data_IF_970584098147
#
_entry.id   IF_970584098147
#
_cell.length_a   1.000
_cell.length_b   1.000
_cell.length_c   1.000
_cell.angle_alpha   90.00
_cell.angle_beta   90.00
_cell.angle_gamma   90.00
#
_symmetry.space_group_name_H-M   'P 1'
#
loop_
_entity.id
_entity.type
_entity.pdbx_description
1 polymer ?
#
# COMPACT_ATOMS: atom_id res chain seq x y z
N UNK A 1 21.04 -5.91 5.46
CA UNK A 1 19.93 -5.17 5.92
C UNK A 1 19.60 -4.33 7.06
N UNK A 2 19.60 -3.24 7.24
CA UNK A 2 19.14 -2.22 8.15
C UNK A 2 18.22 -2.72 8.80
N UNK A 3 18.19 -3.53 10.07
CA UNK A 3 17.40 -3.84 11.25
C UNK A 3 16.94 -2.78 12.16
N UNK A 4 17.59 -1.79 12.33
CA UNK A 4 18.24 -1.08 13.36
C UNK A 4 16.43 0.05 13.54
N UNK A 5 15.75 0.16 12.06
CA UNK A 5 14.47 0.98 12.50
C UNK A 5 13.66 -0.12 12.90
N UNK A 6 13.86 -1.23 12.59
CA UNK A 6 12.32 -2.83 12.96
C UNK A 6 12.69 -2.79 14.52
N UNK A 7 13.74 -2.88 15.13
CA UNK A 7 14.14 -3.12 16.31
C UNK A 7 13.86 -1.61 17.16
N UNK A 8 13.96 -0.49 16.78
CA UNK A 8 13.06 0.40 17.50
C UNK A 8 11.79 0.63 17.29
N UNK A 9 11.27 0.04 16.39
CA UNK A 9 10.18 -0.18 16.01
C UNK A 9 9.47 -1.33 17.09
N UNK A 10 9.96 -2.16 17.19
CA UNK A 10 8.88 -3.18 17.82
C UNK A 10 9.87 -2.61 19.78
N UNK A 11 10.93 -1.93 20.02
CA UNK A 11 11.03 -1.84 21.26
C UNK A 11 9.98 -0.57 21.81
N UNK A 12 9.52 0.10 21.05
CA UNK A 12 8.71 1.54 21.18
C UNK A 12 7.11 0.26 21.43
N UNK A 13 6.66 -0.33 20.51
CA UNK A 13 5.52 -0.93 20.25
C UNK A 13 5.41 -1.72 21.65
N UNK A 14 6.72 -2.49 22.35
CA UNK A 14 6.00 -3.25 23.87
C UNK A 14 6.41 -2.34 24.65
N UNK A 15 6.39 -1.33 24.73
CA UNK A 15 6.59 -0.06 26.18
C UNK A 15 5.56 0.60 26.04
N UNK A 16 4.71 0.75 24.21
CA UNK A 16 3.16 1.22 23.86
C UNK A 16 2.31 -0.03 24.10
N UNK A 17 2.37 -0.86 24.41
CA UNK A 17 1.40 -2.07 24.58
C UNK A 17 0.37 -1.88 25.95
N UNK A 18 -0.84 -1.56 25.65
CA UNK A 18 -1.20 -0.59 27.20
C UNK A 18 -2.90 -0.99 26.31
N UNK A 19 -3.70 -1.42 27.31
CA UNK A 19 -5.25 -1.40 27.08
C UNK A 19 -5.90 -0.01 27.76
N UNK A 20 -6.35 0.55 26.73
CA UNK A 20 -7.23 2.04 27.03
C UNK A 20 -9.10 1.51 26.68
N UNK A 21 -9.82 1.83 28.02
CA UNK A 21 -11.58 1.04 27.51
C UNK A 21 -11.55 0.01 26.83
N UNK A 22 -10.73 -0.80 26.85
CA UNK A 22 -10.63 -2.23 26.18
C UNK A 22 -10.25 -1.91 24.89
N UNK A 23 -9.47 -1.06 23.99
CA UNK A 23 -8.96 -0.97 23.03
C UNK A 23 -7.19 -1.23 23.20
N UNK A 24 -6.90 -2.05 22.50
CA UNK A 24 -5.18 -2.16 22.65
C UNK A 24 -4.65 -1.22 21.86
N UNK A 25 -3.70 0.02 22.68
CA UNK A 25 -3.06 0.96 22.18
C UNK A 25 -2.10 0.58 21.20
N UNK A 26 -1.11 -0.36 21.34
CA UNK A 26 -0.01 -0.84 20.59
C UNK A 26 -0.82 -1.71 19.23
N UNK A 27 -1.89 -1.64 18.98
CA UNK A 27 -2.35 -2.11 17.67
C UNK A 27 -2.79 -0.73 16.78
N UNK A 28 -3.07 0.47 17.94
CA UNK A 28 -3.23 1.50 17.39
C UNK A 28 -2.61 2.71 16.79
N UNK A 29 -1.63 2.46 17.66
CA UNK A 29 -0.20 3.59 17.26
C UNK A 29 0.70 3.21 16.08
N UNK A 30 1.03 1.78 15.45
CA UNK A 30 1.91 1.64 14.41
C UNK A 30 1.17 2.87 13.50
N UNK A 31 0.32 2.93 13.32
CA UNK A 31 -0.05 3.95 11.68
C UNK A 31 0.27 5.25 11.81
N UNK A 32 0.44 5.69 13.04
CA UNK A 32 1.11 6.94 13.26
C UNK A 32 2.37 6.91 13.68
N UNK A 33 3.14 6.09 14.12
CA UNK A 33 4.87 6.03 13.97
C UNK A 33 5.65 6.10 12.40
N UNK A 34 5.01 5.71 11.53
CA UNK A 34 5.74 5.90 10.04
C UNK A 34 6.30 6.65 9.89
N UNK A 35 5.94 8.25 10.28
CA UNK A 35 6.63 8.95 10.31
C UNK A 35 8.23 9.18 10.69
N UNK A 36 8.03 8.93 11.73
CA UNK A 36 9.35 8.49 12.98
C UNK A 36 10.48 7.87 12.27
N UNK A 37 10.30 7.01 11.12
CA UNK A 37 11.07 6.34 10.73
C UNK A 37 11.49 6.35 9.66
N UNK A 38 10.30 7.28 8.45
CA UNK A 38 10.18 7.72 7.24
C UNK A 38 11.45 9.31 7.14
N UNK A 39 11.54 10.34 8.12
CA UNK A 39 12.19 11.37 8.12
C UNK A 39 13.14 11.44 8.62
N UNK A 40 14.65 12.23 8.89
CA UNK A 40 15.18 12.03 9.72
C UNK A 40 15.11 12.65 10.88
N UNK A 41 14.27 13.02 11.39
CA UNK A 41 13.75 13.63 12.83
C UNK A 41 12.25 13.41 12.86
N UNK A 42 11.49 13.70 14.03
CA UNK A 42 10.36 14.23 14.54
C UNK A 42 10.42 15.50 14.97
N UNK A 43 10.03 16.56 14.30
CA UNK A 43 9.92 18.42 14.32
C UNK A 43 8.92 18.84 15.28
N UNK A 44 9.18 19.79 15.85
CA UNK A 44 8.37 20.63 16.16
C UNK A 44 6.73 20.72 15.87
N UNK A 45 7.06 21.03 14.28
CA UNK A 45 5.58 21.21 14.24
C UNK A 45 4.96 19.69 13.57
N UNK A 46 5.93 18.71 13.87
CA UNK A 46 4.77 17.21 13.51
C UNK A 46 4.17 17.37 15.44
N UNK A 47 4.95 17.72 16.29
CA UNK A 47 4.33 17.79 17.47
C UNK A 47 3.27 18.76 17.41
N UNK A 48 2.95 19.87 16.94
CA UNK A 48 2.14 20.69 16.97
C UNK A 48 0.76 20.15 16.37
N UNK A 49 1.11 19.59 15.37
CA UNK A 49 0.23 18.75 14.28
C UNK A 49 -0.43 17.67 14.81
N UNK A 50 0.35 17.34 16.13
CA UNK A 50 -0.74 15.79 16.73
C UNK A 50 -0.83 15.75 17.54
N UNK A 51 -0.90 17.22 18.52
CA UNK A 51 -1.62 17.95 19.50
C UNK A 51 -3.22 18.42 19.17
N UNK A 52 -2.92 18.74 17.76
CA UNK A 52 -4.02 19.37 16.53
C UNK A 52 -4.93 17.98 16.44
N UNK A 53 -4.49 17.71 16.13
CA UNK A 53 -5.30 16.13 15.78
C UNK A 53 -5.59 15.64 16.63
N UNK A 54 -5.31 15.97 18.21
CA UNK A 54 -5.79 15.09 19.35
C UNK A 54 -6.96 16.51 19.43
N UNK A 55 -6.79 17.36 19.26
CA UNK A 55 -8.35 18.57 19.53
C UNK A 55 -9.36 18.17 18.09
N UNK A 56 -9.32 18.11 17.24
CA UNK A 56 -9.61 18.16 16.05
C UNK A 56 -9.14 16.58 15.42
N UNK A 57 -10.51 15.43 14.93
CA UNK A 57 -9.82 14.29 14.39
C UNK A 57 -11.56 14.08 13.90
N UNK A 58 -11.32 13.37 12.87
CA UNK A 58 -12.29 12.05 11.80
C UNK A 58 -13.41 11.95 12.70
N UNK A 59 -14.59 12.28 12.38
CA UNK A 59 -15.95 11.59 13.05
C UNK A 59 -16.28 10.51 12.51
N UNK A 60 -15.88 9.44 12.87
CA UNK A 60 -15.89 8.10 12.57
C UNK A 60 -17.50 7.36 13.02
N UNK A 61 -18.01 7.90 13.96
CA UNK A 61 -19.37 7.60 14.46
C UNK A 61 -20.31 7.84 13.31
N UNK A 62 -20.15 8.94 11.81
CA UNK A 62 -21.13 8.76 10.73
C UNK A 62 -20.72 7.13 9.83
N UNK A 63 -19.82 6.94 10.32
CA UNK A 63 -19.74 5.11 9.36
C UNK A 63 -20.64 4.22 10.22
N UNK A 64 -20.94 4.62 11.20
CA UNK A 64 -21.98 3.79 12.00
C UNK A 64 -23.64 4.02 12.39
N UNK A 65 -23.64 5.01 11.60
CA UNK A 65 -25.17 5.45 10.74
C UNK A 65 -25.44 4.58 9.68
N UNK A 66 -25.40 3.30 9.86
CA UNK A 66 -25.61 2.77 8.94
C UNK A 66 -26.72 1.34 9.09
N UNK A 67 -27.80 1.16 7.69
CA UNK A 67 -28.77 0.23 7.96
C UNK A 67 -28.00 -0.87 7.39
N UNK A 68 -27.00 -0.88 6.64
CA UNK A 68 -26.63 -2.23 6.46
C UNK A 68 -25.94 -3.13 7.04
N UNK A 69 -25.68 -4.57 6.39
CA UNK A 69 -25.19 -5.25 7.62
C UNK A 69 -23.75 -5.55 6.86
N UNK A 70 -22.78 -4.77 5.87
CA UNK A 70 -21.63 -4.82 5.86
C UNK A 70 -21.10 -3.46 5.49
N UNK A 71 -20.37 -2.89 6.09
CA UNK A 71 -19.60 -1.57 6.54
C UNK A 71 -18.34 -1.72 5.70
N UNK A 72 -17.63 -0.86 4.35
CA UNK A 72 -16.60 -1.26 3.68
C UNK A 72 -16.18 0.70 3.92
N UNK A 73 -14.63 0.47 4.28
CA UNK A 73 -14.07 1.71 4.65
C UNK A 73 -12.70 2.11 3.45
N UNK A 74 -12.06 3.21 3.10
CA UNK A 74 -11.38 3.41 2.80
C UNK A 74 -10.55 4.90 3.19
N UNK A 75 -9.14 4.77 3.83
CA UNK A 75 -8.69 6.18 4.28
C UNK A 75 -8.69 7.38 3.59
N UNK A 76 -8.03 7.32 2.29
CA UNK A 76 -7.78 8.15 1.51
C UNK A 76 -8.73 8.34 0.23
N UNK A 77 -8.84 9.84 -0.33
CA UNK A 77 -9.92 9.86 -1.32
C UNK A 77 -9.18 9.60 -2.90
N UNK A 78 -8.57 8.16 -3.46
CA UNK A 78 -7.95 7.85 -4.32
C UNK A 78 -8.59 7.03 -5.45
N UNK A 79 -8.95 7.77 -6.45
CA UNK A 79 -9.90 7.01 -7.45
C UNK A 79 -8.96 5.22 -7.36
N UNK A 80 -8.06 4.72 -7.35
CA UNK A 80 -7.58 3.13 -6.85
C UNK A 80 -8.64 2.46 -6.05
N UNK A 81 -8.11 3.38 -4.73
CA UNK A 81 -8.63 3.03 -3.45
C UNK A 81 -10.19 2.29 -3.10
N UNK A 82 -11.16 3.82 -4.23
CA UNK A 82 -12.73 4.03 -4.40
C UNK A 82 -13.06 2.68 -5.27
N UNK A 83 -12.15 2.88 -6.47
CA UNK A 83 -12.56 1.46 -7.40
C UNK A 83 -12.06 0.40 -6.71
N UNK A 84 -11.39 -0.29 -5.65
CA UNK A 84 -11.05 -1.48 -5.15
C UNK A 84 -12.21 -1.41 -3.63
N UNK A 85 -12.45 -0.58 -3.32
CA UNK A 85 -13.59 -0.67 -2.57
C UNK A 85 -15.39 -0.99 -2.83
N UNK A 86 -15.17 -0.25 -4.40
CA UNK A 86 -16.67 -0.83 -4.95
C UNK A 86 -16.52 -2.38 -6.01
N UNK A 87 -15.44 -2.62 -6.18
CA UNK A 87 -15.50 -4.36 -6.80
C UNK A 87 -15.74 -5.09 -5.21
N UNK A 88 -15.18 -4.41 -4.53
CA UNK A 88 -15.63 -5.61 -2.80
C UNK A 88 -16.93 -4.99 -2.35
N UNK A 89 -17.56 -3.89 -2.98
CA UNK A 89 -19.15 -4.05 -2.79
C UNK A 89 -20.21 -5.06 -3.27
N UNK A 90 -19.14 -5.08 -5.09
CA UNK A 90 -20.21 -6.10 -5.61
C UNK A 90 -20.33 -7.17 -5.34
N UNK A 91 -19.11 -8.09 -4.60
CA UNK A 91 -19.63 -8.73 -3.66
C UNK A 91 -20.10 -9.23 -2.47
N UNK A 92 -20.46 -7.90 -2.00
CA UNK A 92 -21.16 -7.45 -0.83
C UNK A 92 -22.31 -6.92 -0.96
N UNK A 93 -23.53 -6.74 -1.82
CA UNK A 93 -24.22 -5.50 -2.19
C UNK A 93 -25.07 -5.12 -0.95
N UNK A 94 -25.20 -5.49 0.26
CA UNK A 94 -25.86 -4.86 1.42
C UNK A 94 -24.72 -4.49 2.02
N UNK A 95 -24.23 -3.22 1.29
CA UNK A 95 -23.13 -2.77 1.86
C UNK A 95 -23.41 -1.43 2.04
N UNK A 96 -22.44 -0.01 2.85
CA UNK A 96 -22.12 0.97 2.88
C UNK A 96 -20.58 1.24 2.70
N UNK A 97 -20.23 1.79 1.91
CA UNK A 97 -18.95 2.63 1.32
C UNK A 97 -18.65 3.91 1.87
N UNK A 98 -17.46 4.02 2.48
CA UNK A 98 -17.13 5.20 2.95
C UNK A 98 -15.74 5.78 2.70
N UNK A 99 -15.38 7.02 2.35
CA UNK A 99 -13.61 7.19 2.53
C UNK A 99 -14.01 7.96 3.83
N UNK A 100 -13.13 7.87 4.39
CA UNK A 100 -12.86 8.29 5.68
C UNK A 100 -12.42 10.03 5.81
N UNK A 101 -11.91 10.36 4.79
CA UNK A 101 -10.99 10.91 4.50
C UNK A 101 -12.05 12.44 4.62
N UNK A 102 -13.38 12.14 3.78
CA UNK A 102 -14.62 12.89 3.23
C UNK A 102 -15.29 13.25 4.49
N UNK A 103 -15.02 12.48 5.42
CA UNK A 103 -16.07 12.70 6.78
C UNK A 103 -15.31 13.81 7.54
N UNK A 104 -17.02 14.51 8.24
CA UNK A 104 -16.57 15.83 9.19
C UNK A 104 -15.49 15.75 10.14
N UNK A 105 -15.26 16.55 10.93
CA UNK A 105 -14.27 16.67 12.05
C UNK A 105 -14.86 16.98 13.14
N UNK A 106 -14.85 16.05 14.28
CA UNK A 106 -14.97 16.14 15.48
C UNK A 106 -13.92 16.74 16.40
N UNK A 107 -14.31 17.32 17.46
CA UNK A 107 -13.12 17.54 18.85
C UNK A 107 -13.28 17.88 19.92
N UNK A 108 -12.91 17.74 20.97
CA UNK A 108 -12.61 18.06 22.44
C UNK A 108 -11.97 19.52 22.54
N UNK A 109 -12.76 20.33 23.41
CA UNK A 109 -12.06 21.86 24.11
C UNK A 109 -10.74 21.53 24.69
N UNK A 110 -9.97 22.13 24.11
CA UNK A 110 -8.43 21.61 24.15
C UNK A 110 -8.08 21.88 25.86
N UNK A 111 -8.87 22.73 26.38
CA UNK A 111 -9.24 23.25 28.08
C UNK A 111 -10.32 22.50 28.86
N UNK A 112 -10.41 21.61 27.99
CA UNK A 112 -11.93 20.79 28.89
C UNK A 112 -11.14 19.71 29.84
N UNK A 113 -11.66 19.30 30.85
CA UNK A 113 -10.95 17.68 32.12
C UNK A 113 -10.71 16.96 31.04
N UNK A 114 -11.32 16.27 30.46
CA UNK A 114 -11.50 15.04 29.47
C UNK A 114 -9.87 15.26 28.55
N UNK A 115 -9.33 16.30 28.20
CA UNK A 115 -8.75 16.58 27.27
C UNK A 115 -7.05 16.53 27.80
N UNK A 116 -7.40 17.56 29.37
CA UNK A 116 -6.08 17.68 30.22
C UNK A 116 -6.27 16.37 30.50
N UNK A 117 -6.90 15.35 31.30
CA UNK A 117 -6.68 14.06 32.25
C UNK A 117 -6.10 13.35 30.85
N UNK A 118 -6.31 13.04 29.74
CA UNK A 118 -5.81 12.21 28.93
C UNK A 118 -4.40 12.38 28.72
N UNK A 119 -4.14 13.80 28.30
CA UNK A 119 -2.66 14.64 28.21
C UNK A 119 -1.85 14.08 29.32
N UNK A 120 -2.31 13.99 30.40
CA UNK A 120 -1.52 13.99 31.91
C UNK A 120 -1.17 12.78 32.01
N UNK A 121 -2.30 11.72 31.36
CA UNK A 121 -2.09 10.19 31.15
C UNK A 121 -1.15 9.66 30.45
N UNK A 122 -1.19 10.30 29.28
CA UNK A 122 -0.25 9.89 27.86
C UNK A 122 1.06 10.65 28.29
N UNK A 123 1.36 11.83 29.19
CA UNK A 123 2.53 12.10 29.57
C UNK A 123 3.69 11.33 30.62
N UNK A 124 2.08 10.52 31.61
CA UNK A 124 2.79 9.96 32.63
C UNK A 124 3.22 8.19 31.72
N UNK A 125 2.64 8.00 30.76
CA UNK A 125 2.88 6.77 30.27
C UNK A 125 4.52 6.82 29.80
N UNK A 126 4.55 8.03 28.60
CA UNK A 126 5.91 7.66 27.99
C UNK A 126 6.81 8.31 28.58
N UNK A 127 7.06 9.23 29.92
CA UNK A 127 8.16 9.66 30.76
C UNK A 127 8.27 8.57 31.60
N UNK A 128 6.94 7.54 32.17
CA UNK A 128 7.65 6.33 33.22
C UNK A 128 8.30 5.02 32.77
N UNK A 129 7.89 4.55 31.19
CA UNK A 129 8.11 3.78 30.69
C UNK A 129 9.44 3.35 30.20
N UNK A 130 10.60 4.33 30.72
CA UNK A 130 12.03 4.46 30.09
C UNK A 130 12.00 4.45 28.69
N UNK A 131 10.89 4.93 27.50
CA UNK A 131 11.06 4.59 26.05
C UNK A 131 12.29 5.94 25.50
N UNK A 132 13.72 5.21 25.10
CA UNK A 132 14.68 5.45 24.97
C UNK A 132 14.59 7.05 23.52
N UNK A 133 13.99 7.62 23.18
CA UNK A 133 13.84 8.52 22.57
C UNK A 133 14.30 10.37 22.54
N UNK A 134 14.40 10.74 21.68
CA UNK A 134 14.37 12.20 21.75
C UNK A 134 13.43 13.06 22.81
N UNK A 135 13.47 14.05 23.41
CA UNK A 135 12.60 14.69 23.92
C UNK A 135 11.28 15.64 23.22
N UNK A 136 11.74 15.82 21.87
CA UNK A 136 10.71 15.89 20.79
C UNK A 136 9.87 15.03 20.56
N UNK A 137 10.58 13.77 20.39
CA UNK A 137 9.55 12.23 19.81
C UNK A 137 9.63 12.18 21.09
N UNK A 138 9.27 12.01 22.38
CA UNK A 138 8.46 11.76 23.19
C UNK A 138 7.40 12.59 23.58
N UNK A 139 7.72 14.06 23.30
CA UNK A 139 6.29 15.16 22.92
C UNK A 139 5.20 14.83 21.83
N UNK A 140 5.59 14.38 20.72
CA UNK A 140 4.96 13.77 19.91
C UNK A 140 4.35 12.56 20.10
N UNK A 141 5.18 11.47 20.86
CA UNK A 141 4.20 10.48 21.17
C UNK A 141 3.32 10.76 22.22
N UNK A 142 3.41 11.84 23.26
CA UNK A 142 2.76 11.88 24.12
C UNK A 142 1.29 13.04 23.37
N UNK A 143 1.35 13.42 22.22
CA UNK A 143 0.18 14.22 21.43
C UNK A 143 -0.22 12.88 20.94
N UNK A 144 0.25 12.27 20.08
CA UNK A 144 -0.40 11.11 19.71
C UNK A 144 -0.90 10.13 20.51
N UNK A 145 -0.67 9.55 21.46
CA UNK A 145 -1.31 9.19 22.72
C UNK A 145 -2.25 10.02 23.56
N UNK A 146 -2.53 11.22 23.19
CA UNK A 146 -3.48 12.02 23.94
C UNK A 146 -4.66 11.70 22.64
N UNK A 147 -4.13 12.38 21.49
CA UNK A 147 -5.36 11.99 20.70
C UNK A 147 -5.92 10.36 20.38
N UNK A 148 -5.42 9.22 20.24
CA UNK A 148 -5.82 8.69 20.54
C UNK A 148 -6.92 8.07 21.65
N UNK A 149 -6.47 8.35 22.59
CA UNK A 149 -7.41 8.20 23.82
C UNK A 149 -8.57 9.24 23.20
N UNK A 150 -8.70 10.85 23.05
CA UNK A 150 -9.58 11.06 22.92
C UNK A 150 -10.90 11.07 21.51
N UNK A 151 -10.27 9.66 20.61
CA UNK A 151 -10.70 9.20 19.75
C UNK A 151 -11.08 8.22 20.32
N UNK A 152 -10.75 7.15 20.97
CA UNK A 152 -11.08 5.85 21.35
C UNK A 152 -12.54 6.31 22.82
N UNK A 153 -12.57 7.22 23.01
CA UNK A 153 -13.34 7.79 24.05
C UNK A 153 -14.58 8.42 23.68
N UNK A 154 -14.25 9.05 22.32
CA UNK A 154 -15.22 9.50 21.66
C UNK A 154 -16.17 8.87 20.60
N UNK A 155 -15.41 7.40 20.43
CA UNK A 155 -16.24 6.41 19.76
C UNK A 155 -16.94 4.97 20.60
N UNK A 156 -16.36 5.13 21.78
CA UNK A 156 -16.60 4.19 22.89
C UNK A 156 -18.03 4.37 23.19
N UNK A 157 -18.54 5.77 22.76
CA UNK A 157 -20.22 6.41 23.44
C UNK A 157 -21.03 6.54 22.20
N UNK A 158 -20.44 5.78 21.09
CA UNK A 158 -21.57 5.36 20.15
C UNK A 158 -22.07 3.62 20.18
N UNK A 159 -23.02 3.43 19.80
CA UNK A 159 -23.93 1.86 19.80
C UNK A 159 -23.42 1.75 18.00
N UNK A 160 -23.08 0.51 18.65
CA UNK A 160 -22.94 -0.37 17.52
C UNK A 160 -23.77 -0.44 16.78
N UNK A 161 -24.42 -0.45 15.44
CA UNK A 161 -25.83 -1.00 15.07
C UNK A 161 -25.89 -2.52 14.76
N UNK A 162 -26.97 -2.75 15.01
CA UNK A 162 -27.15 -4.02 15.58
C UNK A 162 -27.48 -4.89 14.47
N UNK A 163 -27.46 -4.46 13.11
CA UNK A 163 -27.82 -5.11 11.84
C UNK A 163 -26.35 -5.37 11.37
N UNK A 164 -25.31 -4.29 11.60
CA UNK A 164 -23.82 -4.72 11.41
C UNK A 164 -23.38 -6.49 11.45
N UNK A 165 -22.79 -6.82 10.55
CA UNK A 165 -22.05 -8.71 10.68
C UNK A 165 -20.81 -8.11 10.57
N UNK A 166 -20.50 -7.38 9.76
CA UNK A 166 -18.94 -7.09 8.76
C UNK A 166 -18.32 -5.99 8.82
N UNK A 167 -17.40 -5.79 9.20
CA UNK A 167 -16.62 -4.75 8.95
C UNK A 167 -15.43 -4.96 7.74
N UNK A 168 -15.16 -4.26 6.73
CA UNK A 168 -14.55 -4.45 6.18
C UNK A 168 -13.27 -3.44 5.46
N UNK A 169 -12.05 -3.53 5.78
CA UNK A 169 -11.16 -2.13 5.94
C UNK A 169 -10.34 -2.30 4.96
N UNK A 170 -9.78 -0.99 3.55
CA UNK A 170 -8.65 -0.88 2.89
C UNK A 170 -7.25 -1.65 4.09
N UNK A 171 -6.94 -1.36 4.84
CA UNK A 171 -5.81 -1.45 5.57
C UNK A 171 -6.00 -1.43 6.84
N UNK A 172 -6.04 -2.27 7.67
CA UNK A 172 -6.36 -2.82 9.06
C UNK A 172 -5.53 -1.92 9.95
N UNK A 173 -4.30 -1.62 9.27
CA UNK A 173 -3.07 -0.89 10.42
C UNK A 173 -3.00 0.51 9.97
N UNK A 174 -4.02 1.33 9.28
CA UNK A 174 -4.14 2.63 9.13
C UNK A 174 -4.75 2.83 10.12
N UNK A 175 -4.67 4.61 10.44
CA UNK A 175 -4.98 4.74 11.41
C UNK A 175 -6.00 4.90 11.73
N UNK A 176 -7.36 5.29 11.32
CA UNK A 176 -8.76 5.37 11.81
C UNK A 176 -9.60 3.67 11.23
N UNK A 177 -8.66 3.12 10.36
CA UNK A 177 -9.32 2.12 10.12
C UNK A 177 -8.81 1.28 11.06
N UNK A 178 -7.76 1.44 12.28
CA UNK A 178 -7.43 0.00 12.88
C UNK A 178 -7.94 0.80 14.00
N UNK A 179 -8.51 1.89 14.51
CA UNK A 179 -9.81 2.32 15.52
C UNK A 179 -11.24 1.59 15.11
N UNK A 180 -11.40 1.57 13.83
CA UNK A 180 -12.41 1.37 13.63
C UNK A 180 -12.78 -0.80 13.81
N UNK A 181 -11.62 -0.64 13.71
CA UNK A 181 -11.14 -2.65 13.43
C UNK A 181 -11.58 -2.98 14.58
N UNK A 182 -10.57 -2.64 15.83
CA UNK A 182 -10.73 -2.52 17.05
C UNK A 182 -12.16 -2.56 17.69
N UNK A 183 -13.01 -1.58 17.48
CA UNK A 183 -14.34 -1.07 17.66
C UNK A 183 -15.36 -1.89 17.16
N UNK A 184 -14.87 -2.60 16.17
CA UNK A 184 -16.21 -3.45 15.58
C UNK A 184 -15.43 -5.22 16.03
N UNK A 185 -14.56 -5.44 16.76
CA UNK A 185 -14.14 -6.46 17.25
C UNK A 185 -14.66 -6.72 18.70
N UNK A 186 -14.67 -5.30 19.20
CA UNK A 186 -15.35 -5.30 20.53
C UNK A 186 -16.48 -5.81 20.76
N UNK A 187 -17.63 -5.54 19.42
CA UNK A 187 -18.74 -5.33 19.14
C UNK A 187 -19.17 -6.68 19.00
N UNK A 188 -17.78 -8.28 18.61
CA UNK A 188 -18.01 -9.27 17.48
C UNK A 188 -18.80 -9.09 16.25
N UNK A 189 -18.58 -7.89 16.24
CA UNK A 189 -18.38 -8.09 14.14
C UNK A 189 -17.22 -8.91 13.77
N UNK A 190 -17.18 -9.61 12.82
CA UNK A 190 -16.37 -9.83 11.78
C UNK A 190 -15.41 -8.85 11.03
N UNK A 191 -14.17 -9.10 11.48
CA UNK A 191 -13.17 -7.64 10.95
C UNK A 191 -12.52 -8.15 9.56
N UNK A 192 -12.61 -8.26 8.18
CA UNK A 192 -11.92 -8.17 7.22
C UNK A 192 -11.05 -7.03 6.68
N UNK A 193 -9.79 -7.11 6.72
CA UNK A 193 -8.75 -6.05 6.12
C UNK A 193 -7.96 -6.97 4.16
N UNK A 194 -8.16 -5.61 3.82
CA UNK A 194 -8.42 -6.01 1.87
C UNK A 194 -6.39 -5.64 1.73
N UNK A 195 -6.00 -7.05 0.80
CA UNK A 195 -4.97 -6.94 0.31
C UNK A 195 -4.68 -5.43 -0.75
N UNK A 196 -4.08 -4.98 -0.80
CA UNK A 196 -3.79 -3.36 -2.18
C UNK A 196 -2.43 -3.69 -2.75
N UNK A 197 -1.58 -4.29 -2.41
CA UNK A 197 -0.56 -4.70 -2.80
C UNK A 197 0.29 -5.81 -2.57
N UNK A 198 1.21 -6.40 -3.39
CA UNK A 198 2.50 -7.64 -3.58
C UNK A 198 3.07 -7.46 -2.31
N UNK A 199 2.49 -8.81 -1.53
CA UNK A 199 3.58 -9.30 0.05
C UNK A 199 4.60 -9.61 -0.40
N UNK A 200 5.84 -9.24 -0.06
CA UNK A 200 7.17 -9.74 -0.69
C UNK A 200 8.20 -9.20 0.84
N UNK A 201 9.38 -9.51 0.69
CA UNK A 201 10.66 -9.23 1.31
C UNK A 201 11.05 -7.98 0.88
N UNK A 202 10.58 -6.90 2.05
CA UNK A 202 11.36 -5.62 1.71
C UNK A 202 13.11 -5.79 1.83
N UNK A 203 13.69 -5.25 0.78
CA UNK A 203 15.20 -5.18 0.83
C UNK A 203 15.39 -3.96 1.61
N UNK A 204 14.92 -2.84 1.22
CA UNK A 204 14.86 -1.35 1.65
C UNK A 204 14.26 -0.85 2.77
N UNK A 205 13.59 -1.69 3.57
CA UNK A 205 13.56 -2.04 5.19
C UNK A 205 12.28 -0.96 5.17
N UNK A 206 11.52 -0.32 4.34
CA UNK A 206 10.19 0.67 4.18
C UNK A 206 9.76 0.88 4.99
N UNK A 207 9.66 1.69 6.10
CA UNK A 207 9.12 1.93 7.18
C UNK A 207 7.56 1.53 7.38
N UNK A 208 6.83 2.05 6.30
CA UNK A 208 5.32 2.08 6.02
C UNK A 208 4.69 0.72 5.65
N UNK A 209 5.81 -0.15 4.83
CA UNK A 209 4.99 -1.37 4.03
C UNK A 209 5.38 -2.29 4.97
N UNK A 210 6.34 -2.56 6.07
CA UNK A 210 6.33 -2.86 7.13
C UNK A 210 5.95 -2.97 8.23
N UNK A 211 5.60 -1.89 8.70
CA UNK A 211 4.83 -1.62 9.99
C UNK A 211 3.16 -2.31 9.35
N UNK A 212 2.89 -2.23 8.03
CA UNK A 212 1.56 -2.32 7.85
C UNK A 212 1.56 -4.09 7.72
N UNK A 213 2.65 -4.69 7.32
CA UNK A 213 2.30 -6.17 7.20
C UNK A 213 2.17 -6.59 8.71
N UNK A 214 3.45 -6.30 9.23
CA UNK A 214 3.12 -6.87 10.60
C UNK A 214 2.06 -6.28 11.77
N UNK A 215 1.43 -5.29 11.53
CA UNK A 215 0.06 -4.76 12.23
C UNK A 215 -0.99 -5.32 11.73
N UNK A 216 -1.30 -6.46 11.19
CA UNK A 216 -2.73 -7.15 10.75
C UNK A 216 -3.43 -7.28 11.94
N UNK A 217 -4.56 -6.33 12.25
CA UNK A 217 -5.35 -6.10 13.46
C UNK A 217 -6.64 -6.87 12.96
N UNK A 218 -7.02 -6.96 11.70
CA UNK A 218 -8.64 -7.56 11.35
C UNK A 218 -8.40 -8.89 11.69
N UNK A 219 -9.27 -9.65 11.99
CA UNK A 219 -9.92 -11.37 11.90
C UNK A 219 -9.38 -11.83 10.71
N UNK A 220 -9.47 -11.89 9.87
CA UNK A 220 -9.33 -11.93 8.55
C UNK A 220 -8.73 -11.27 7.20
N UNK A 221 -7.86 -11.45 6.41
CA UNK A 221 -7.07 -11.04 5.02
C UNK A 221 -7.78 -11.42 4.10
N UNK A 222 -8.46 -10.51 3.10
CA UNK A 222 -9.23 -10.84 1.74
C UNK A 222 -7.36 -10.99 0.48
N UNK A 223 -7.29 -12.01 0.79
CA UNK A 223 -5.62 -12.01 -0.48
C UNK A 223 -5.89 -12.24 -1.86
N UNK A 224 -5.59 -11.55 -2.25
CA UNK A 224 -5.31 -11.83 -3.89
C UNK A 224 -5.01 -13.14 -4.61
N UNK A 225 -4.17 -13.73 -4.06
CA UNK A 225 -4.01 -15.14 -4.94
C UNK A 225 -2.88 -16.02 -3.60
N UNK A 226 -2.42 -16.90 -4.00
CA UNK A 226 -2.01 -18.13 -3.01
C UNK A 226 -0.61 -17.63 -2.67
N UNK A 227 0.04 -16.95 -3.68
CA UNK A 227 1.28 -16.07 -3.21
C UNK A 227 1.52 -15.60 -2.29
N UNK A 228 0.21 -14.74 -1.62
CA UNK A 228 0.20 -13.88 -0.55
C UNK A 228 -0.12 -14.56 0.73
N UNK A 229 -1.00 -15.82 0.03
CA UNK A 229 -0.97 -16.61 1.68
C UNK A 229 0.46 -17.36 2.25
N UNK A 230 1.01 -18.04 0.95
CA UNK A 230 2.46 -18.61 1.00
C UNK A 230 3.94 -18.34 1.73
N UNK A 231 3.56 -16.58 1.55
CA UNK A 231 4.36 -15.70 1.87
C UNK A 231 4.02 -15.54 3.17
N UNK A 232 2.88 -15.06 3.91
CA UNK A 232 2.59 -14.85 4.98
C UNK A 232 2.55 -15.60 5.74
N UNK A 233 2.57 -17.05 5.11
CA UNK A 233 2.82 -18.58 6.15
C UNK A 233 4.37 -18.62 6.67
N UNK A 234 5.08 -18.10 5.53
CA UNK A 234 6.36 -18.31 5.72
C UNK A 234 6.74 -16.92 6.93
N UNK A 235 5.75 -16.03 7.22
CA UNK A 235 6.02 -15.20 8.55
C UNK A 235 5.58 -15.37 9.67
N UNK A 236 5.13 -16.82 9.73
CA UNK A 236 4.15 -17.47 11.16
C UNK A 236 3.03 -16.96 11.32
N UNK A 237 2.44 -16.54 10.01
CA UNK A 237 0.74 -15.85 10.09
C UNK A 237 -0.22 -17.54 10.28
N UNK A 238 -1.18 -17.59 10.95
CA UNK A 238 -1.99 -18.47 10.98
C UNK A 238 -3.05 -18.60 9.44
N UNK A 239 -2.73 -19.78 8.93
CA UNK A 239 -3.62 -19.64 7.49
C UNK A 239 -4.88 -19.41 7.76
N UNK A 240 -5.57 -20.16 9.15
CA UNK A 240 -7.08 -20.00 8.98
C UNK A 240 -7.40 -18.38 8.96
N UNK A 241 -6.87 -16.93 9.29
CA UNK A 241 -6.77 -15.81 8.66
C UNK A 241 -6.99 -15.48 7.35
N UNK A 242 -6.80 -16.30 6.33
CA UNK A 242 -6.84 -15.52 4.73
C UNK A 242 -7.84 -16.27 4.39
N UNK A 243 -8.43 -15.28 3.61
CA UNK A 243 -9.46 -15.74 2.24
C UNK A 243 -9.06 -15.44 1.19
N UNK A 244 -8.89 -16.60 0.17
CA UNK A 244 -8.58 -16.70 -1.16
C UNK A 244 -9.81 -16.33 -1.71
N UNK A 245 -9.93 -14.53 -1.94
CA UNK A 245 -10.32 -13.53 -2.52
C UNK A 245 -10.09 -13.59 -4.44
N UNK A 246 -9.11 -13.54 -4.85
CA UNK A 246 -9.06 -12.88 -5.93
C UNK A 246 -8.63 -11.55 -5.83
N UNK A 247 -7.80 -10.95 -6.86
CA UNK A 247 -7.70 -9.79 -7.22
C UNK A 247 -9.23 -9.13 -8.15
N UNK A 248 -9.81 -8.66 -7.29
CA UNK A 248 -11.29 -7.91 -7.55
C UNK A 248 -11.36 -7.15 -9.44
N UNK A 249 -10.09 -6.10 -9.24
CA UNK A 249 -9.88 -5.26 -10.33
C UNK A 249 -9.34 -6.42 -11.67
N UNK A 250 -9.21 -7.92 -11.46
CA UNK A 250 -8.78 -8.39 -12.41
C UNK A 250 -9.79 -9.81 -12.86
N UNK A 251 -10.83 -10.15 -11.85
CA UNK A 251 -11.62 -10.83 -11.30
C UNK A 251 -11.92 -12.25 -12.69
N UNK A 252 -12.23 -10.55 -14.17
CA UNK A 252 -12.64 -11.27 -15.47
C UNK A 252 -11.62 -11.10 -16.30
N UNK A 253 -10.05 -11.03 -15.91
CA UNK A 253 -9.28 -10.62 -17.04
C UNK A 253 -8.89 -11.93 -17.66
N UNK A 254 -9.26 -11.16 -18.81
CA UNK A 254 -9.08 -12.59 -20.42
C UNK A 254 -7.67 -12.27 -20.56
N UNK A 255 -6.58 -13.07 -20.66
CA UNK A 255 -5.45 -13.05 -21.58
C UNK A 255 -5.20 -13.31 -22.94
N UNK A 256 -5.37 -12.50 -23.51
CA UNK A 256 -6.51 -12.67 -25.55
C UNK A 256 -4.71 -12.53 -26.13
N UNK A 257 -4.82 -12.53 -27.09
CA UNK A 257 -3.27 -12.14 -28.13
C UNK A 257 -2.13 -11.35 -27.06
N UNK A 258 -1.27 -11.85 -27.48
CA UNK A 258 -0.16 -10.77 -26.88
C UNK A 258 1.13 -10.73 -28.25
N UNK A 259 0.94 -9.16 -28.22
CA UNK A 259 1.73 -8.39 -29.00
C UNK A 259 3.27 -8.82 -28.71
N UNK A 260 3.98 -8.91 -29.84
CA UNK A 260 5.79 -9.21 -29.57
C UNK A 260 6.58 -8.21 -30.45
N UNK A 261 5.85 -7.36 -31.15
CA UNK A 261 6.24 -5.92 -31.80
C UNK A 261 7.63 -5.29 -31.14
N UNK A 262 7.65 -5.23 -29.42
CA UNK A 262 8.65 -4.26 -29.04
C UNK A 262 8.53 -3.10 -29.70
N UNK A 263 7.70 -2.36 -30.12
CA UNK A 263 8.15 -1.16 -30.55
C UNK A 263 7.76 0.28 -29.32
N UNK A 264 6.97 -0.31 -28.80
CA UNK A 264 6.50 1.15 -27.70
C UNK A 264 6.07 0.12 -26.56
N UNK A 265 7.17 0.89 -25.52
CA UNK A 265 7.67 0.46 -24.42
C UNK A 265 6.80 1.66 -22.88
N UNK A 266 5.86 0.88 -22.45
CA UNK A 266 5.12 1.66 -20.99
C UNK A 266 6.73 0.93 -20.06
N UNK A 267 7.57 1.97 -18.75
CA UNK A 267 8.35 1.71 -18.31
C UNK A 267 7.24 2.43 -16.41
N UNK A 268 7.39 1.32 -16.00
CA UNK A 268 6.93 2.02 -14.51
C UNK A 268 7.57 1.76 -13.86
N UNK A 269 8.15 2.90 -13.38
CA UNK A 269 9.24 3.67 -12.59
C UNK A 269 8.41 3.23 -10.79
N UNK A 270 9.50 2.46 -10.48
CA UNK A 270 9.27 2.52 -8.70
C UNK A 270 9.10 3.89 -8.08
N UNK A 271 8.70 3.39 -6.78
CA UNK A 271 8.29 4.67 -5.78
C UNK A 271 10.10 5.07 -5.41
N UNK A 272 9.79 6.40 -4.79
CA UNK A 272 11.36 7.68 -4.41
C UNK A 272 12.04 6.90 -3.94
N UNK A 273 11.59 5.63 -2.75
CA UNK A 273 12.98 4.83 -2.50
C UNK A 273 13.86 4.27 -3.81
N UNK A 274 13.08 3.92 -4.88
CA UNK A 274 13.90 3.40 -5.99
C UNK A 274 14.41 4.17 -6.77
N UNK A 275 14.72 5.39 -6.20
CA UNK A 275 15.21 6.55 -7.23
C UNK A 275 16.44 6.15 -8.04
N UNK A 276 17.26 5.95 -6.87
CA UNK A 276 18.80 5.19 -7.71
C UNK A 276 18.38 3.73 -8.87
N UNK A 277 17.49 2.86 -8.49
CA UNK A 277 17.47 2.04 -9.41
C UNK A 277 16.62 2.81 -10.92
N UNK A 278 15.43 3.72 -10.45
CA UNK A 278 15.08 4.07 -11.38
C UNK A 278 15.99 4.81 -12.77
N UNK A 279 17.51 5.64 -12.23
CA UNK A 279 17.88 6.31 -12.42
C UNK A 279 18.88 5.36 -13.46
N UNK A 280 19.62 4.24 -12.56
CA UNK A 280 19.82 3.49 -13.29
C UNK A 280 19.55 2.65 -14.47
N UNK A 281 18.26 2.11 -14.65
CA UNK A 281 17.41 2.31 -15.64
C UNK A 281 17.20 2.87 -16.98
N UNK A 282 16.78 4.13 -16.48
CA UNK A 282 16.96 5.25 -17.36
C UNK A 282 18.24 5.29 -18.42
N UNK A 283 19.18 5.53 -17.68
CA UNK A 283 20.59 5.49 -18.25
C UNK A 283 21.09 4.61 -19.38
N UNK A 284 20.33 3.41 -18.79
CA UNK A 284 20.75 2.13 -19.57
C UNK A 284 19.62 1.67 -21.08
N UNK A 285 17.89 1.94 -20.54
CA UNK A 285 17.38 2.97 -22.04
C UNK A 285 18.08 3.56 -22.70
N UNK A 286 18.45 5.22 -22.50
CA UNK A 286 19.25 5.59 -23.17
C UNK A 286 20.46 5.28 -24.07
N UNK A 287 20.86 4.30 -23.24
CA UNK A 287 22.16 3.64 -23.98
C UNK A 287 21.82 2.89 -25.01
N UNK A 288 20.87 2.04 -25.02
CA UNK A 288 20.35 0.92 -25.56
C UNK A 288 19.77 1.79 -26.90
N UNK A 289 18.76 3.12 -26.39
CA UNK A 289 18.20 3.77 -27.68
C UNK A 289 19.35 4.40 -28.50
N UNK A 290 20.77 4.92 -28.28
CA UNK A 290 22.10 4.91 -28.80
C UNK A 290 22.49 3.93 -29.62
N UNK A 291 22.85 2.94 -29.03
CA UNK A 291 22.95 1.84 -29.88
C UNK A 291 22.14 0.96 -31.13
N UNK A 292 20.54 1.28 -30.80
CA UNK A 292 19.76 0.60 -31.98
C UNK A 292 18.85 1.45 -32.65
N UNK A 293 19.23 3.05 -32.39
CA UNK A 293 18.91 4.21 -33.22
C UNK A 293 17.35 4.28 -33.01
N UNK A 294 17.06 4.25 -31.58
CA UNK A 294 15.84 4.91 -31.37
C UNK A 294 14.40 4.31 -32.17
N UNK A 295 14.82 2.63 -31.96
CA UNK A 295 13.47 1.69 -32.63
C UNK A 295 12.29 1.53 -31.36
N UNK A 296 12.69 1.90 -30.58
CA UNK A 296 11.54 1.39 -28.86
C UNK A 296 11.54 2.97 -28.57
N UNK A 297 9.76 3.06 -28.75
CA UNK A 297 9.03 4.20 -28.10
C UNK A 297 9.53 4.06 -26.75
N UNK A 298 10.07 5.02 -25.36
CA UNK A 298 9.76 4.55 -24.12
C UNK A 298 8.75 5.55 -23.61
N UNK A 299 7.72 5.49 -23.02
CA UNK A 299 6.86 5.67 -22.07
C UNK A 299 7.09 5.45 -20.54
N UNK A 300 7.56 7.01 -19.89
CA UNK A 300 7.62 7.02 -18.74
C UNK A 300 6.56 7.23 -17.51
N UNK A 301 5.81 6.03 -17.14
CA UNK A 301 5.04 6.37 -15.87
C UNK A 301 5.83 6.68 -14.16
N UNK A 302 5.73 7.72 -14.01
CA UNK A 302 6.35 7.51 -12.29
C UNK A 302 4.43 6.94 -11.69
N UNK A 303 5.39 6.38 -10.63
CA UNK A 303 4.99 6.66 -9.20
C UNK A 303 4.19 7.76 -9.16
N UNK A 304 2.50 7.40 -8.18
CA UNK A 304 1.89 8.48 -7.87
C UNK A 304 2.64 9.61 -6.86
N UNK A 305 3.37 9.01 -5.83
CA UNK A 305 4.41 9.39 -4.75
C UNK A 305 5.52 10.44 -5.09
N UNK A 306 5.76 10.16 -6.22
CA UNK A 306 7.38 10.81 -6.54
C UNK A 306 6.92 12.01 -7.34
N UNK A 307 7.70 13.17 -6.96
CA UNK A 307 7.69 14.36 -7.29
C UNK A 307 7.98 14.76 -8.50
N UNK A 308 7.68 15.73 -9.31
CA UNK A 308 7.94 16.14 -10.53
C UNK A 308 9.63 16.90 -10.49
N UNK A 309 10.10 16.79 -9.81
CA UNK A 309 11.05 17.84 -9.47
C UNK A 309 12.07 17.17 -9.91
N UNK A 310 12.15 15.18 -9.35
CA UNK A 310 13.17 14.26 -9.21
C UNK A 310 13.70 13.69 -10.60
N UNK A 311 12.70 14.12 -11.72
CA UNK A 311 12.74 13.14 -13.16
C UNK A 311 13.01 14.67 -14.27
N UNK A 312 13.19 15.84 -13.59
CA UNK A 312 13.46 16.58 -15.11
C UNK A 312 14.29 16.82 -15.99
N UNK A 313 15.37 16.39 -15.49
CA UNK A 313 16.79 16.33 -15.85
C UNK A 313 16.90 15.36 -17.31
N UNK A 314 16.08 14.31 -17.05
CA UNK A 314 15.58 13.26 -18.17
C UNK A 314 15.14 13.31 -19.04
N UNK A 315 13.68 14.00 -19.18
CA UNK A 315 12.93 14.55 -20.24
C UNK A 315 13.56 15.75 -21.34
N UNK A 316 14.57 15.95 -20.93
CA UNK A 316 15.51 16.74 -22.19
C UNK A 316 16.57 15.92 -23.23
N UNK A 317 16.60 14.66 -22.67
CA UNK A 317 18.08 14.03 -23.10
C UNK A 317 17.95 13.12 -24.14
N UNK A 318 16.47 12.49 -24.47
CA UNK A 318 16.31 11.82 -25.99
C UNK A 318 15.01 11.64 -26.65
N UNK A 319 15.40 11.59 -27.91
CA UNK A 319 14.18 11.98 -28.72
C UNK A 319 13.11 11.19 -28.79
N UNK A 320 12.98 10.12 -28.34
CA UNK A 320 12.26 8.91 -27.85
C UNK A 320 11.22 8.78 -26.59
N UNK A 321 11.89 9.16 -25.57
CA UNK A 321 11.08 9.36 -23.80
C UNK A 321 10.59 10.06 -23.78
N UNK A 322 9.50 9.28 -23.39
CA UNK A 322 8.15 10.39 -22.99
C UNK A 322 7.06 10.30 -21.46
N UNK A 323 7.26 11.45 -21.16
CA UNK A 323 6.14 10.96 -19.72
C UNK A 323 4.85 11.01 -19.67
N UNK A 324 4.78 10.04 -19.44
CA UNK A 324 3.07 9.48 -19.04
C UNK A 324 2.61 10.57 -18.06
N UNK A 325 1.48 11.97 -18.55
CA UNK A 325 1.25 12.55 -17.42
C UNK A 325 -0.04 11.59 -16.02
N UNK A 326 0.00 12.44 -15.10
CA UNK A 326 -0.82 11.49 -13.48
C UNK A 326 -2.34 11.48 -14.22
N UNK A 327 -2.64 12.51 -14.55
CA UNK A 327 -4.13 12.12 -15.10
C UNK A 327 -4.26 10.85 -15.74
N UNK A 328 -3.84 10.18 -16.37
CA UNK A 328 -3.76 8.55 -16.89
C UNK A 328 -3.76 7.65 -15.88
N UNK A 329 -4.20 6.76 -15.66
CA UNK A 329 -4.08 5.59 -14.91
C UNK A 329 -3.21 4.72 -15.54
N UNK A 330 -2.47 3.68 -15.16
CA UNK A 330 -1.62 2.64 -15.63
C UNK A 330 -2.69 1.86 -16.51
N UNK A 331 -4.18 1.33 -16.17
CA UNK A 331 -4.58 0.80 -16.98
C UNK A 331 -5.00 1.11 -18.05
N UNK A 332 -5.38 2.84 -17.95
CA UNK A 332 -5.75 3.24 -19.24
C UNK A 332 -4.62 3.62 -20.34
N UNK A 333 -3.02 3.23 -19.69
CA UNK A 333 -2.69 3.28 -20.89
C UNK A 333 -1.85 1.87 -21.10
N UNK A 334 -2.08 1.03 -20.46
CA UNK A 334 -1.87 -0.26 -20.94
C UNK A 334 -2.95 -0.61 -21.92
N UNK A 335 -3.99 -0.27 -21.84
CA UNK A 335 -5.16 -0.71 -22.93
C UNK A 335 -5.34 0.41 -24.11
N UNK A 336 -4.45 1.19 -24.03
CA UNK A 336 -4.24 1.55 -25.28
C UNK A 336 -3.13 1.12 -26.33
N UNK A 337 -3.86 1.85 -27.87
CA UNK A 337 -2.44 1.34 -28.70
C UNK A 337 -0.49 1.67 -28.74
N UNK A 338 -0.43 2.74 -27.10
CA UNK A 338 0.71 3.24 -26.90
C UNK A 338 1.36 2.11 -26.81
N UNK A 339 0.99 0.93 -26.15
CA UNK A 339 1.64 0.15 -25.20
C UNK A 339 2.05 -1.52 -25.89
N UNK A 340 2.96 -1.80 -26.55
CA UNK A 340 3.43 -3.26 -26.69
C UNK A 340 3.42 -4.29 -25.73
N UNK A 341 4.81 -3.32 -24.79
CA UNK A 341 5.13 -3.90 -23.46
C UNK A 341 5.12 -3.41 -22.46
N UNK A 342 5.89 -3.72 -21.35
CA UNK A 342 6.54 -2.78 -20.38
C UNK A 342 7.98 -3.25 -19.79
N UNK A 343 8.20 -2.21 -18.86
CA UNK A 343 9.46 -2.19 -18.22
C UNK A 343 9.25 -2.27 -16.69
N UNK A 344 8.93 -2.78 -15.48
CA UNK A 344 8.62 -2.54 -14.19
C UNK A 344 9.70 -2.51 -13.52
N UNK A 345 9.94 -1.63 -12.55
CA UNK A 345 10.80 -1.56 -11.22
C UNK A 345 9.71 -1.26 -10.33
N UNK A 346 9.88 -2.98 -9.65
CA UNK A 346 9.39 -3.07 -8.49
C UNK A 346 7.93 -2.65 -7.88
N UNK A 347 7.12 -2.85 -8.73
CA UNK A 347 5.72 -2.27 -8.83
C UNK A 347 4.98 -3.81 -9.53
N UNK A 348 3.42 -3.69 -8.46
CA UNK A 348 2.52 -4.45 -8.55
C UNK A 348 1.82 -4.28 -10.11
N UNK A 349 2.18 -3.13 -11.17
CA UNK A 349 1.57 -2.94 -12.34
C UNK A 349 2.60 -3.85 -13.48
N UNK A 350 3.57 -4.52 -13.03
CA UNK A 350 4.14 -5.83 -13.69
C UNK A 350 3.20 -6.66 -14.16
N UNK A 351 1.87 -7.24 -12.66
CA UNK A 351 1.50 -8.19 -12.77
C UNK A 351 0.28 -7.81 -13.91
N UNK A 352 -0.30 -6.41 -13.57
CA UNK A 352 -1.36 -5.56 -13.69
C UNK A 352 -1.04 -5.71 -15.48
N UNK A 353 -0.04 -5.41 -16.27
CA UNK A 353 0.33 -5.77 -17.56
C UNK A 353 -0.11 -7.20 -18.19
N UNK A 354 0.64 -8.46 -17.13
CA UNK A 354 0.69 -9.49 -17.23
C UNK A 354 -0.82 -10.13 -17.47
N UNK A 355 -1.79 -9.16 -16.88
CA UNK A 355 -3.22 -9.34 -16.88
C UNK A 355 -4.00 -8.64 -17.63
N UNK A 356 -3.24 -7.88 -18.10
CA UNK A 356 -3.76 -7.41 -19.72
C UNK A 356 -3.02 -8.22 -20.91
N UNK A 357 -2.67 -9.02 -21.18
CA UNK A 357 -1.70 -9.50 -22.13
C UNK A 357 -0.82 -8.86 -22.40
N UNK A 358 0.14 -7.91 -21.76
CA UNK A 358 1.23 -7.15 -22.31
C UNK A 358 2.40 -7.55 -21.87
N UNK A 359 3.78 -8.32 -22.66
CA UNK A 359 4.81 -9.01 -21.81
C UNK A 359 5.53 -7.67 -21.21
N UNK A 360 5.56 -8.28 -19.88
CA UNK A 360 6.44 -7.48 -18.67
C UNK A 360 7.27 -7.73 -18.17
N UNK A 361 8.32 -6.95 -18.42
CA UNK A 361 10.09 -7.26 -18.11
C UNK A 361 10.51 -6.31 -16.66
N UNK A 362 11.13 -7.08 -15.86
CA UNK A 362 11.52 -6.70 -14.62
C UNK A 362 12.96 -6.51 -14.73
N UNK A 363 13.24 -4.96 -14.79
CA UNK A 363 14.45 -4.30 -14.33
C UNK A 363 14.94 -4.99 -12.94
N UNK A 364 15.96 -5.62 -12.57
CA UNK A 364 16.18 -5.81 -11.20
C UNK A 364 17.89 -5.26 -11.10
N UNK A 365 18.30 -5.04 -9.55
CA UNK A 365 19.51 -4.51 -9.43
C UNK A 365 19.48 -5.17 -7.70
N UNK A 366 20.31 -4.45 -7.31
CA UNK A 366 21.08 -5.08 -5.59
C UNK A 366 19.83 -4.12 -4.71
N UNK A 367 18.96 -2.77 -5.31
CA UNK A 367 18.25 -2.24 -4.72
C UNK A 367 16.80 -2.93 -4.54
N UNK A 368 16.21 -3.58 -5.72
CA UNK A 368 15.22 -4.28 -6.12
C UNK A 368 14.83 -5.22 -4.98
N UNK A 369 13.41 -5.60 -4.85
CA UNK A 369 13.21 -6.70 -4.47
C UNK A 369 12.81 -7.74 -5.43
N UNK A 370 12.81 -9.10 -4.93
CA UNK A 370 12.56 -10.52 -5.82
C UNK A 370 10.80 -10.79 -5.63
N UNK A 371 10.36 -10.99 -6.22
CA UNK A 371 9.14 -11.52 -6.67
C UNK A 371 9.28 -12.39 -7.56
N UNK A 372 7.41 -12.78 -7.53
CA UNK A 372 7.45 -14.44 -8.37
C UNK A 372 7.14 -14.00 -9.77
N UNK A 373 7.30 -14.37 -10.95
CA UNK A 373 7.12 -14.13 -12.56
C UNK A 373 7.45 -14.99 -13.47
N UNK A 374 7.72 -14.64 -14.79
CA UNK A 374 8.36 -15.12 -15.74
C UNK A 374 9.54 -15.13 -15.63
N UNK A 375 9.92 -15.30 -16.68
CA UNK A 375 11.43 -15.79 -17.33
C UNK A 375 12.05 -14.45 -17.36
N UNK A 376 11.84 -12.88 -16.82
CA UNK A 376 11.49 -12.20 -17.24
C UNK A 376 12.46 -10.99 -16.90
N UNK A 377 13.65 -11.42 -15.58
CA UNK A 377 14.35 -10.22 -15.05
C UNK A 377 15.53 -9.95 -16.19
N UNK A 378 16.14 -8.50 -16.39
CA UNK A 378 17.64 -8.46 -16.78
C UNK A 378 17.79 -7.72 -16.10
N UNK A 379 19.23 -6.90 -16.06
CA UNK A 379 20.39 -6.46 -15.18
C UNK A 379 21.20 -5.98 -16.13
N UNK A 380 21.62 -5.99 -16.66
CA UNK A 380 22.45 -4.44 -17.80
C UNK A 380 21.61 -4.44 -19.59
N UNK A 381 22.28 -4.07 -20.28
CA UNK A 381 21.68 -4.27 -21.34
C UNK A 381 22.51 -5.28 -22.16
N UNK A 382 22.87 -6.03 -22.25
CA UNK A 382 23.01 -7.12 -22.97
C UNK A 382 21.88 -8.33 -22.19
N UNK A 383 21.50 -7.98 -21.14
CA UNK A 383 20.22 -9.03 -20.49
C UNK A 383 18.41 -8.68 -21.39
N UNK A 384 18.84 -7.01 -20.99
CA UNK A 384 18.03 -6.12 -21.84
C UNK A 384 17.29 -6.86 -23.49
N UNK A 385 18.34 -6.70 -24.17
CA UNK A 385 18.43 -7.24 -25.55
C UNK A 385 18.05 -8.72 -25.45
N UNK A 386 18.59 -9.37 -24.78
CA UNK A 386 18.20 -11.16 -24.47
C UNK A 386 17.19 -11.14 -24.46
N UNK A 387 16.53 -10.39 -23.79
CA UNK A 387 14.98 -11.20 -22.78
C UNK A 387 14.05 -10.40 -24.32
N UNK A 388 14.48 -9.65 -24.99
CA UNK A 388 13.76 -9.17 -26.06
C UNK A 388 14.04 -9.70 -27.23
N UNK A 389 14.90 -10.09 -27.37
CA UNK A 389 14.90 -11.51 -28.71
C UNK A 389 14.44 -12.36 -28.12
N UNK A 390 14.28 -13.33 -26.51
CA UNK A 390 13.51 -14.02 -26.37
C UNK A 390 12.45 -14.46 -26.55
N UNK A 391 11.72 -13.43 -26.49
CA UNK A 391 10.36 -13.22 -26.24
C UNK A 391 9.61 -12.93 -27.53
N UNK A 392 10.46 -12.00 -28.30
CA UNK A 392 10.15 -12.02 -29.76
C UNK A 392 10.14 -13.57 -30.33
N UNK A 393 11.25 -14.56 -29.96
CA UNK A 393 10.97 -16.40 -30.71
C UNK A 393 10.10 -16.98 -29.98
N UNK A 394 9.78 -16.84 -28.60
CA UNK A 394 8.84 -17.58 -28.31
C UNK A 394 7.57 -17.88 -28.51
N UNK A 395 7.15 -18.50 -29.05
CA UNK A 395 5.68 -19.04 -29.22
C UNK A 395 4.85 -18.32 -28.55
N UNK A 396 3.91 -17.15 -29.25
CA UNK A 396 2.63 -17.14 -28.10
C UNK A 396 1.75 -17.57 -27.21
N UNK A 397 1.68 -18.91 -27.62
CA UNK A 397 1.14 -19.67 -26.82
C UNK A 397 1.30 -20.16 -25.59
N UNK A 398 3.39 -20.27 -25.31
CA UNK A 398 4.01 -20.49 -24.50
C UNK A 398 3.76 -19.13 -23.45
N UNK A 399 3.71 -17.87 -24.07
CA UNK A 399 3.73 -16.50 -23.13
C UNK A 399 2.91 -16.58 -22.67
N UNK A 400 1.66 -16.87 -23.38
CA UNK A 400 0.14 -16.91 -22.80
C UNK A 400 0.29 -17.59 -21.57
N UNK A 401 0.91 -19.10 -22.02
CA UNK A 401 0.42 -20.21 -20.52
C UNK A 401 1.31 -19.70 -19.57
N UNK A 402 1.89 -19.02 -19.75
CA UNK A 402 3.08 -19.18 -18.26
C UNK A 402 2.40 -17.46 -17.74
N UNK A 403 2.07 -16.41 -18.41
CA UNK A 403 1.15 -14.88 -18.13
C UNK A 403 0.06 -15.30 -16.85
N UNK A 404 -0.50 -17.06 -18.13
CA UNK A 404 -2.18 -17.19 -16.81
C UNK A 404 -1.41 -17.95 -15.79
N UNK A 405 -0.28 -18.87 -15.63
CA UNK A 405 0.08 -19.43 -14.58
C UNK A 405 0.70 -18.06 -13.24
N UNK A 406 1.26 -17.39 -13.82
CA UNK A 406 2.00 -15.92 -12.53
C UNK A 406 0.56 -15.68 -12.19
N UNK A 407 -0.06 -15.08 -13.17
CA UNK A 407 -1.55 -13.96 -12.62
C UNK A 407 -2.40 -15.06 -11.61
N UNK A 408 -2.79 -16.30 -12.32
CA UNK A 408 -3.70 -17.25 -11.01
C UNK A 408 -3.17 -17.45 -9.97
N UNK A 409 -1.45 -17.30 -9.50
CA UNK A 409 -0.89 -17.66 -8.20
C UNK A 409 -0.78 -16.24 -8.04
N UNK A 410 -0.94 -15.36 -8.22
CA UNK A 410 -0.68 -13.94 -7.40
C UNK A 410 -2.21 -12.80 -7.65
N UNK A 411 -2.81 -13.49 -8.73
CA UNK A 411 -4.04 -12.61 -8.66
C UNK A 411 -5.55 -13.63 -8.29
N UNK A 412 -5.26 -14.58 -8.83
CA UNK A 412 -6.44 -15.82 -8.83
C UNK A 412 -7.28 -15.49 -9.37
N UNK A 413 -7.55 -14.87 -10.52
CA UNK A 413 -8.87 -14.62 -11.45
C UNK A 413 -9.80 -15.76 -11.81
N UNK A 414 -10.60 -15.67 -12.11
CA UNK A 414 -11.68 -16.76 -12.51
C UNK A 414 -11.37 -16.58 -14.20
N UNK A 415 -10.11 -17.31 -14.60
CA UNK A 415 -9.64 -17.18 -15.75
C UNK A 415 -10.36 -17.89 -16.63
N UNK A 416 -11.05 -17.49 -17.75
CA UNK A 416 -12.44 -17.97 -18.76
C UNK A 416 -11.53 -18.79 -19.55
#
# INVERSE_FOLDING_TARGET
>A
MDTRFYNRYKDLLSKLDYTYRGYNIGCLIPGYLTCMFTDDAVTGRDVFKGFYEGVKFTNLSQVLQTEKSTVITYLINRKDYGDLAESVRKTYPDSDVTCLETLDKVGYSPFGISYISHLLKAFRIIFSRSVKESFTTKLYLVAILTNLFNQVKYLDKVLCPPNVKKYICFNSAYKEESLLTLYFKKHKVETISLQHGVFCDFKQMVPFDIINMDNLIADKLMCWGQSTIDYLKTKGFDESRFILAGNSKYKDAEIGHVDQSFSKCLVLLGRSVYIPSNDKLLALLMEFNRKHGNKILFYLKKHPFVVDSEHKAFASIADNLFFVGREHSVQEVLRSDLVDFTIAVNTTAYYESLALGKISLRWSDSENEDFYGMDDKFYDLAGLENKINYFKLKPESEIRREMKEVIKYVFNPELK
#
